data_IF_224887639686
#
_entry.id   IF_224887639686
#
_cell.length_a   1.000
_cell.length_b   1.000
_cell.length_c   1.000
_cell.angle_alpha   90.00
_cell.angle_beta   90.00
_cell.angle_gamma   90.00
#
_symmetry.space_group_name_H-M   'P 1'
#
loop_
_entity.id
_entity.type
_entity.pdbx_description
1 polymer ?
#
# COMPACT_ATOMS: atom_id res chain seq x y z
N UNK A 1 8.09 -16.32 13.56
CA UNK A 1 7.21 -15.68 13.66
C UNK A 1 6.72 -14.91 12.76
N UNK A 2 5.09 -14.76 12.35
CA UNK A 2 5.22 -14.61 10.78
C UNK A 2 4.95 -12.86 11.07
N UNK A 3 5.46 -12.24 9.35
CA UNK A 3 5.68 -11.07 9.26
C UNK A 3 4.17 -10.60 8.97
N UNK A 4 3.03 -9.73 9.87
CA UNK A 4 2.50 -8.83 9.69
C UNK A 4 2.09 -8.05 8.87
N UNK A 5 0.91 -8.30 7.96
CA UNK A 5 1.19 -7.04 6.87
C UNK A 5 -0.33 -6.26 7.30
N UNK A 6 -0.86 -4.86 6.72
CA UNK A 6 -1.82 -4.03 6.78
C UNK A 6 -2.81 -4.27 5.26
N UNK A 7 -3.75 -4.77 5.70
CA UNK A 7 -4.20 -4.40 3.76
C UNK A 7 -5.04 -3.16 3.76
N UNK A 8 -4.64 -2.46 2.55
CA UNK A 8 -5.33 -1.30 2.13
C UNK A 8 -5.64 -1.51 0.62
N UNK A 9 -7.19 -1.65 0.46
CA UNK A 9 -8.36 -1.14 -0.60
C UNK A 9 -8.97 0.12 -1.15
N UNK A 10 -8.58 0.10 -2.28
CA UNK A 10 -9.08 1.62 -2.53
C UNK A 10 -7.72 2.23 -2.55
N UNK A 11 -6.39 1.43 -2.53
CA UNK A 11 -5.35 2.32 -1.71
C UNK A 11 -4.73 3.31 -3.29
N UNK A 12 -5.30 3.57 -4.23
CA UNK A 12 -4.75 4.00 -5.32
C UNK A 12 -5.04 5.47 -5.60
N UNK A 13 -6.15 5.95 -4.36
CA UNK A 13 -6.43 7.50 -4.31
C UNK A 13 -7.35 7.17 -2.93
N UNK A 14 -8.05 8.88 -2.85
CA UNK A 14 -8.23 9.30 -1.65
C UNK A 14 -7.99 9.10 -0.38
N UNK A 15 -8.91 8.67 0.58
CA UNK A 15 -8.48 8.31 2.04
C UNK A 15 -7.09 6.87 2.04
N UNK A 16 -7.56 5.99 0.91
CA UNK A 16 -6.79 4.78 0.78
C UNK A 16 -5.69 5.07 0.67
N UNK A 17 -5.50 6.17 -0.49
CA UNK A 17 -3.86 6.50 -0.87
C UNK A 17 -3.54 7.23 1.21
N UNK A 18 -3.72 8.14 1.19
CA UNK A 18 -3.33 8.69 2.60
C UNK A 18 -3.20 7.80 4.11
N UNK A 19 -3.99 7.11 3.93
CA UNK A 19 -3.88 5.87 4.65
C UNK A 19 -2.65 4.58 4.39
N UNK A 20 -2.08 4.43 3.49
CA UNK A 20 -0.89 4.07 3.06
C UNK A 20 0.26 4.73 3.78
N UNK A 21 0.58 5.94 3.56
CA UNK A 21 1.30 6.65 3.65
C UNK A 21 1.41 6.78 5.40
N UNK A 22 0.37 6.75 5.97
CA UNK A 22 0.34 6.91 7.51
C UNK A 22 0.67 5.30 7.80
N UNK A 23 0.27 4.34 7.65
CA UNK A 23 0.63 3.20 7.92
C UNK A 23 1.76 2.85 7.90
N UNK A 24 2.62 2.90 6.71
CA UNK A 24 3.94 3.09 6.34
C UNK A 24 5.10 4.06 7.44
N UNK A 25 4.63 5.00 7.43
CA UNK A 25 5.34 5.65 8.87
C UNK A 25 4.96 5.09 10.14
N UNK A 26 4.24 4.27 10.76
CA UNK A 26 3.93 3.28 11.81
C UNK A 26 4.78 2.11 11.87
N UNK A 27 5.49 1.82 10.31
CA UNK A 27 6.66 0.66 9.92
C UNK A 27 5.59 -0.43 10.11
N UNK A 28 4.97 -0.49 9.13
CA UNK A 28 3.58 -1.97 9.19
C UNK A 28 4.05 -2.21 7.30
N UNK A 29 4.43 -3.13 7.44
CA UNK A 29 4.28 -3.35 5.77
C UNK A 29 3.21 -3.78 5.62
N UNK A 30 2.58 -3.68 3.64
CA UNK A 30 1.71 -3.20 3.53
C UNK A 30 1.37 -4.12 2.30
N UNK A 31 -0.29 -4.19 2.19
CA UNK A 31 -0.77 -5.01 0.72
C UNK A 31 -1.67 -3.93 0.27
N UNK A 32 -1.46 -3.15 -0.64
CA UNK A 32 -1.96 -2.16 -1.71
C UNK A 32 -3.25 -2.72 -2.73
N UNK A 33 -4.39 -2.47 -2.50
CA UNK A 33 -4.89 -3.08 -3.50
C UNK A 33 -5.87 -2.19 -4.21
N UNK A 34 -6.28 -1.84 -5.57
CA UNK A 34 -6.58 -1.08 -6.03
C UNK A 34 -6.98 -1.74 -8.09
N UNK A 35 -7.56 -0.98 -8.83
CA UNK A 35 -7.77 -1.03 -9.90
C UNK A 35 -6.38 0.02 -11.01
N UNK A 36 -6.18 0.85 -10.30
CA UNK A 36 -4.82 1.39 -11.05
C UNK A 36 -3.90 1.06 -10.61
N UNK A 37 -2.85 0.60 -11.21
CA UNK A 37 -2.04 -0.71 -11.08
C UNK A 37 -0.76 0.07 -10.77
N UNK A 38 -0.69 1.05 -11.75
CA UNK A 38 0.64 1.92 -12.13
C UNK A 38 0.99 2.77 -11.44
N UNK A 39 -0.95 3.52 -10.17
CA UNK A 39 -1.01 4.46 -9.30
C UNK A 39 -0.29 3.48 -7.39
N UNK A 40 -0.55 2.21 -7.84
CA UNK A 40 -0.18 1.15 -6.99
C UNK A 40 1.52 1.32 -6.61
N UNK A 41 1.96 0.82 -7.97
CA UNK A 41 3.71 1.08 -7.95
C UNK A 41 4.28 2.28 -7.75
N UNK A 42 3.89 3.39 -8.27
CA UNK A 42 4.24 4.82 -7.94
C UNK A 42 3.88 4.83 -6.05
N UNK A 43 3.06 4.60 -5.41
CA UNK A 43 2.69 4.49 -4.23
C UNK A 43 3.64 3.28 -3.20
N UNK A 44 4.04 2.56 -4.07
CA UNK A 44 4.84 1.31 -3.66
C UNK A 44 6.59 2.24 -3.72
N UNK A 45 6.79 2.26 -4.96
CA UNK A 45 8.11 3.09 -4.70
C UNK A 45 8.47 4.16 -3.87
N UNK A 46 7.77 4.75 -3.64
CA UNK A 46 7.47 6.22 -3.18
C UNK A 46 7.59 5.78 -1.46
N UNK A 47 6.49 4.32 -1.02
CA UNK A 47 7.03 4.50 0.20
C UNK A 47 8.08 3.55 0.71
N UNK A 48 8.72 2.62 -0.24
CA UNK A 48 9.48 1.61 0.42
C UNK A 48 10.97 2.50 -0.10
N UNK A 49 10.72 3.61 -0.51
CA UNK A 49 12.04 4.47 -0.68
C UNK A 49 12.45 5.02 0.71
N UNK A 50 11.19 5.56 1.18
CA UNK A 50 11.18 6.32 2.66
C UNK A 50 11.23 5.29 3.64
N UNK A 51 10.57 4.12 3.75
CA UNK A 51 10.41 3.52 4.47
C UNK A 51 11.19 2.05 4.56
N UNK A 52 11.50 1.37 5.69
CA UNK A 52 12.27 0.05 5.50
C UNK A 52 11.37 -1.03 5.71
N UNK A 53 10.30 -0.92 4.84
CA UNK A 53 9.17 -1.87 4.87
C UNK A 53 8.36 -2.55 3.48
N UNK A 54 8.35 -4.14 3.43
CA UNK A 54 7.57 -4.51 2.46
C UNK A 54 6.27 -3.84 2.06
N UNK A 55 5.72 -3.73 0.56
CA UNK A 55 4.94 -3.40 -0.05
C UNK A 55 4.41 -4.03 -1.12
N UNK A 56 3.40 -4.62 -1.04
CA UNK A 56 3.04 -5.81 -2.22
C UNK A 56 1.18 -4.80 -2.53
N UNK A 57 1.30 -4.87 -4.40
CA UNK A 57 0.63 -4.36 -5.29
C UNK A 57 -0.60 -5.79 -5.46
N UNK A 58 -1.95 -5.36 -5.33
CA UNK A 58 -2.67 -6.06 -6.13
C UNK A 58 -3.52 -5.54 -6.65
N UNK A 59 -3.57 -5.65 -8.26
CA UNK A 59 -4.74 -4.98 -9.50
C UNK A 59 -5.67 -5.93 -9.16
N UNK A 60 -6.87 -5.42 -8.32
CA UNK A 60 -8.28 -6.24 -8.40
C UNK A 60 -9.28 -4.80 -8.45
N UNK A 61 -10.53 -5.45 -8.89
CA UNK A 61 -12.08 -4.75 -8.56
C UNK A 61 -12.86 -5.66 -7.35
N UNK A 62 -13.18 -5.12 -6.61
CA UNK A 62 -13.67 -5.47 -5.71
C UNK A 62 -15.34 -5.73 -5.47
N UNK A 63 -15.78 -5.11 -6.47
CA UNK A 63 -17.28 -4.93 -6.47
C UNK A 63 -17.86 -5.31 -7.72
#
# INVERSE_FOLDING_TARGET
MFMKYTVITGASSGLGYHFAYVAAKHNHNLILIARNFEQLKKIQKDIMHQYNIDVVCIKCDLI
#
